data_IF_269410453974
#
_entry.id   IF_269410453974
#
_cell.length_a   1.000
_cell.length_b   1.000
_cell.length_c   1.000
_cell.angle_alpha   90.00
_cell.angle_beta   90.00
_cell.angle_gamma   90.00
#
_symmetry.space_group_name_H-M   'P 1'
#
loop_
_entity.id
_entity.type
_entity.pdbx_description
1 polymer ?
#
# COMPACT_ATOMS: atom_id res chain seq x y z
N UNK A 1 15.81 10.14 3.29
CA UNK A 1 16.70 8.92 2.33
C UNK A 1 18.39 9.80 2.51
N UNK A 2 19.29 8.67 2.76
CA UNK A 2 20.62 9.19 2.75
C UNK A 2 21.37 8.95 1.06
N UNK A 3 21.56 10.22 0.85
CA UNK A 3 22.43 10.07 -0.87
C UNK A 3 23.79 9.10 -0.64
N UNK A 4 23.12 8.59 -2.17
CA UNK A 4 24.30 7.47 -1.96
C UNK A 4 25.83 8.28 -2.44
N UNK A 5 27.14 8.04 -2.19
CA UNK A 5 28.12 8.70 -2.23
C UNK A 5 28.81 8.09 -2.72
N UNK A 6 29.03 6.77 -2.77
CA UNK A 6 30.16 5.87 -3.04
C UNK A 6 29.66 5.05 -4.79
N UNK A 7 30.58 4.50 -5.79
CA UNK A 7 30.44 4.02 -7.12
C UNK A 7 30.10 2.53 -6.34
N UNK A 8 30.23 2.21 -5.61
CA UNK A 8 29.78 0.55 -4.73
C UNK A 8 28.69 0.84 -3.44
N UNK A 9 27.60 -0.12 -3.52
CA UNK A 9 26.92 -0.10 -2.53
C UNK A 9 26.58 -1.70 -2.58
N UNK A 10 26.70 -2.17 -1.07
CA UNK A 10 26.15 -2.70 -0.43
C UNK A 10 24.56 -2.93 -0.23
N UNK A 11 23.77 -4.09 -0.63
CA UNK A 11 22.27 -4.15 -0.60
C UNK A 11 22.09 -5.20 0.44
N UNK A 12 21.02 -5.11 1.00
CA UNK A 12 20.75 -6.23 1.78
C UNK A 12 18.90 -5.86 1.65
N UNK A 13 18.69 -7.16 1.19
CA UNK A 13 17.03 -7.31 0.51
C UNK A 13 16.81 -8.97 0.88
N UNK A 14 15.47 -8.68 1.61
CA UNK A 14 14.81 -10.21 1.72
C UNK A 14 13.85 -10.71 0.48
N UNK A 15 14.38 -11.99 -0.04
CA UNK A 15 13.66 -12.67 -1.00
C UNK A 15 13.27 -14.04 -0.37
N UNK A 16 12.05 -14.46 -0.62
CA UNK A 16 11.63 -15.75 -0.24
C UNK A 16 12.05 -16.34 1.05
N UNK A 17 11.68 -15.21 2.39
CA UNK A 17 12.43 -15.60 3.56
C UNK A 17 13.79 -15.36 3.79
N UNK A 18 14.49 -15.59 3.12
CA UNK A 18 16.06 -15.60 3.08
C UNK A 18 16.41 -13.87 3.17
N UNK A 19 17.39 -13.49 3.40
CA UNK A 19 18.26 -12.15 3.46
C UNK A 19 19.48 -12.67 2.69
N UNK A 20 19.28 -12.01 1.56
CA UNK A 20 20.84 -11.65 0.86
C UNK A 20 21.21 -10.81 1.09
N UNK A 21 22.59 -10.04 0.79
CA UNK A 21 23.34 -9.14 0.65
C UNK A 21 24.23 -9.12 -0.89
N UNK A 22 24.19 -8.48 -1.77
CA UNK A 22 24.83 -8.10 -2.77
C UNK A 22 25.33 -6.51 -2.99
N UNK A 23 26.78 -6.86 -3.80
CA UNK A 23 27.32 -5.16 -3.75
C UNK A 23 26.56 -4.85 -5.44
N UNK A 24 26.62 -3.46 -5.24
CA UNK A 24 25.68 -3.06 -6.34
C UNK A 24 26.56 -1.63 -7.07
N UNK A 25 27.04 -2.25 -8.51
CA UNK A 25 27.74 -1.11 -8.69
C UNK A 25 26.58 0.24 -9.26
N UNK A 26 26.98 1.46 -8.83
CA UNK A 26 26.21 2.87 -9.23
C UNK A 26 26.50 3.59 -10.20
N UNK A 27 25.49 3.80 -11.33
CA UNK A 27 25.53 4.80 -12.23
C UNK A 27 25.89 6.06 -11.60
N UNK A 28 26.83 7.25 -11.71
CA UNK A 28 26.84 8.36 -11.67
C UNK A 28 26.05 8.92 -13.23
N UNK A 29 24.83 9.84 -13.31
CA UNK A 29 23.86 10.82 -13.90
C UNK A 29 23.63 11.76 -13.19
N UNK A 30 23.67 12.91 -13.98
CA UNK A 30 23.83 14.51 -13.62
C UNK A 30 24.43 14.40 -12.16
N UNK A 31 25.99 14.27 -12.34
CA UNK A 31 26.38 14.23 -10.65
C UNK A 31 25.88 13.65 -9.78
N UNK A 32 24.63 12.80 -9.86
CA UNK A 32 24.44 11.92 -8.46
C UNK A 32 24.24 10.52 -8.79
N UNK A 33 24.47 9.99 -7.69
CA UNK A 33 24.63 8.28 -7.80
C UNK A 33 23.87 7.62 -8.20
N UNK A 34 23.20 6.56 -8.84
CA UNK A 34 21.96 5.74 -8.74
C UNK A 34 22.15 4.43 -9.11
N UNK A 35 21.35 3.53 -8.13
CA UNK A 35 21.76 1.90 -7.91
C UNK A 35 20.66 1.48 -9.26
N UNK A 36 19.96 2.26 -9.95
CA UNK A 36 19.75 1.69 -11.14
C UNK A 36 18.15 0.33 -10.72
N UNK A 37 18.12 0.29 -9.69
CA UNK A 37 16.96 -0.09 -8.80
C UNK A 37 15.92 0.30 -8.81
N UNK A 38 14.70 -0.47 -9.12
CA UNK A 38 12.83 0.07 -9.43
C UNK A 38 12.57 -0.61 -7.68
N UNK A 39 12.81 0.24 -6.63
CA UNK A 39 12.19 0.14 -5.26
C UNK A 39 11.11 0.78 -5.09
N UNK A 40 9.94 -0.25 -4.44
CA UNK A 40 8.88 0.22 -3.95
C UNK A 40 9.07 -0.16 -2.23
N UNK A 41 8.52 1.18 -1.64
CA UNK A 41 8.61 1.04 -0.31
C UNK A 41 7.40 1.23 0.82
N UNK A 42 6.51 1.78 -0.65
CA UNK A 42 4.96 1.90 -0.26
C UNK A 42 4.37 2.00 -1.01
N UNK A 43 3.16 1.40 -0.97
CA UNK A 43 1.90 1.30 -1.89
C UNK A 43 0.76 1.39 -1.20
N UNK A 44 -0.05 2.04 -2.23
CA UNK A 44 -1.41 3.29 -1.85
C UNK A 44 -1.92 2.57 -2.57
N UNK A 45 -3.54 2.46 -2.44
CA UNK A 45 -4.55 1.87 -3.06
C UNK A 45 -6.07 2.62 -2.73
N UNK A 46 -7.04 2.78 -3.15
CA UNK A 46 -8.34 2.89 -2.87
C UNK A 46 -9.40 1.63 -3.06
N UNK A 47 -9.70 1.85 -1.84
CA UNK A 47 -10.65 0.31 -1.32
C UNK A 47 -11.48 0.73 -1.28
N UNK A 48 -12.79 -0.44 -1.30
CA UNK A 48 -14.28 0.01 -0.25
C UNK A 48 -14.12 -0.97 0.42
N UNK A 49 -14.51 -0.69 1.43
CA UNK A 49 -14.94 -1.60 2.91
C UNK A 49 -16.44 -2.04 2.86
N UNK A 50 -16.39 -3.24 3.00
CA UNK A 50 -17.71 -4.26 2.91
C UNK A 50 -18.33 -4.94 4.01
N UNK A 51 -17.53 -4.40 5.48
CA UNK A 51 -17.95 -5.21 6.33
C UNK A 51 -17.17 -4.43 7.45
N UNK A 52 -17.84 -4.36 8.83
CA UNK A 52 -17.36 -3.85 9.98
C UNK A 52 -17.76 -4.06 11.37
N UNK A 53 -17.20 -5.26 11.88
CA UNK A 53 -17.66 -5.33 13.07
C UNK A 53 -17.68 -4.66 14.11
N UNK A 54 -18.43 -3.82 14.76
CA UNK A 54 -18.36 -2.90 16.00
C UNK A 54 -17.91 -3.80 16.85
N UNK A 55 -18.67 -5.13 17.36
CA UNK A 55 -17.90 -5.68 18.94
C UNK A 55 -16.79 -6.21 18.38
N UNK A 56 -16.14 -6.70 17.80
CA UNK A 56 -14.76 -6.88 17.56
C UNK A 56 -13.62 -6.23 16.92
N UNK A 57 -14.44 -4.84 16.57
CA UNK A 57 -13.35 -3.21 16.31
C UNK A 57 -12.64 -3.87 14.79
N UNK A 58 -13.53 -4.76 13.88
CA UNK A 58 -12.54 -5.70 12.92
C UNK A 58 -13.29 -5.19 11.75
N UNK A 59 -12.21 -4.98 10.67
CA UNK A 59 -13.26 -4.51 9.44
C UNK A 59 -12.30 -5.62 8.10
N UNK A 60 -13.48 -6.14 6.62
CA UNK A 60 -13.23 -6.61 5.74
C UNK A 60 -13.13 -5.48 4.66
N UNK A 61 -12.43 -4.99 3.92
CA UNK A 61 -12.49 -4.60 2.37
C UNK A 61 -11.85 -5.50 1.23
N UNK A 62 -13.25 -5.85 0.71
CA UNK A 62 -13.24 -6.24 -0.93
C UNK A 62 -12.46 -5.05 -1.77
N UNK A 63 -11.85 -5.31 -2.09
CA UNK A 63 -11.02 -5.29 -3.55
C UNK A 63 -10.28 -6.13 -4.05
N UNK A 64 -9.13 -5.94 -4.67
CA UNK A 64 -8.81 -7.09 -5.21
C UNK A 64 -7.66 -7.36 -4.24
N UNK A 65 -7.12 -8.50 -3.80
CA UNK A 65 -6.01 -8.58 -3.33
C UNK A 65 -4.39 -7.95 -3.94
N UNK A 66 -4.26 -7.27 -2.81
CA UNK A 66 -3.10 -6.06 -2.74
C UNK A 66 -1.57 -7.27 -4.05
N UNK A 67 -1.04 -6.84 -4.94
CA UNK A 67 -0.62 -7.76 -6.06
C UNK A 67 0.73 -7.25 -6.25
N UNK A 68 1.70 -7.03 -6.63
CA UNK A 68 2.87 -6.90 -7.41
C UNK A 68 2.54 -6.77 -8.81
N UNK A 69 2.37 -5.49 -9.21
CA UNK A 69 2.12 -5.19 -10.61
C UNK A 69 2.99 -5.87 -11.44
N UNK A 70 4.12 -5.97 -11.27
CA UNK A 70 5.34 -6.96 -12.22
C UNK A 70 5.16 -8.04 -12.37
N UNK A 71 4.85 -9.33 -11.30
CA UNK A 71 4.58 -10.34 -10.81
C UNK A 71 3.52 -10.64 -10.80
N UNK A 72 2.56 -10.00 -10.72
CA UNK A 72 0.76 -10.33 -9.84
C UNK A 72 1.13 -11.38 -9.01
N UNK A 73 2.08 -11.02 -8.43
CA UNK A 73 2.28 -12.03 -7.04
C UNK A 73 1.55 -11.27 -5.70
N UNK A 74 0.90 -12.36 -4.70
CA UNK A 74 0.27 -11.67 -3.92
C UNK A 74 1.69 -10.80 -2.75
N UNK A 75 1.42 -9.43 -2.36
CA UNK A 75 2.01 -8.73 -1.46
C UNK A 75 2.10 -9.57 -0.27
N UNK A 76 3.17 -10.27 0.36
CA UNK A 76 3.51 -9.96 1.95
C UNK A 76 2.97 -8.56 2.91
N UNK A 77 2.41 -8.33 3.21
CA UNK A 77 2.16 -7.06 4.05
C UNK A 77 2.66 -7.41 5.47
N UNK A 78 3.58 -6.43 5.69
CA UNK A 78 3.69 -6.11 7.65
C UNK A 78 3.07 -6.01 7.96
N UNK A 79 2.47 -4.57 7.72
CA UNK A 79 1.92 -3.61 8.00
C UNK A 79 1.36 -2.47 7.11
N UNK A 80 -0.33 -2.58 7.45
CA UNK A 80 -0.89 -1.07 6.31
C UNK A 80 -1.69 -0.54 6.93
N UNK A 81 -2.04 0.49 6.71
CA UNK A 81 -2.90 1.27 7.21
C UNK A 81 -4.39 1.69 6.17
N UNK A 82 -5.42 2.31 7.03
CA UNK A 82 -6.75 2.47 5.99
C UNK A 82 -6.82 3.94 6.73
N UNK A 83 -7.03 4.77 5.95
CA UNK A 83 -7.29 6.44 6.06
C UNK A 83 -8.77 6.60 5.05
N UNK A 84 -9.42 7.38 5.81
CA UNK A 84 -10.64 8.51 4.66
C UNK A 84 -10.31 8.92 3.90
N UNK A 85 -10.81 8.83 2.86
CA UNK A 85 -9.93 9.71 1.56
C UNK A 85 -11.08 11.24 1.98
N UNK A 86 -10.11 12.40 1.73
CA UNK A 86 -10.53 13.37 1.52
C UNK A 86 -11.12 14.27 0.37
N UNK A 87 -10.57 13.83 -0.60
CA UNK A 87 -11.15 14.20 -1.93
C UNK A 87 -10.96 12.71 -3.19
N UNK A 88 -12.76 12.58 -3.18
CA UNK A 88 -12.79 11.59 -4.38
C UNK A 88 -13.18 12.34 -5.58
N UNK A 89 -12.33 11.69 -6.67
CA UNK A 89 -12.59 12.01 -8.05
C UNK A 89 -13.24 10.84 -8.61
N UNK A 90 -14.04 10.96 -9.57
CA UNK A 90 -14.56 9.57 -10.18
C UNK A 90 -14.23 10.59 -11.60
N UNK A 91 -12.91 9.69 -12.26
CA UNK A 91 -12.99 9.76 -14.13
C UNK A 91 -13.97 8.94 -14.30
N UNK A 92 -14.72 9.04 -15.31
CA UNK A 92 -15.76 8.35 -16.29
C UNK A 92 -15.03 7.87 -17.29
N UNK A 93 -15.50 6.89 -17.51
CA UNK A 93 -14.88 5.68 -18.88
C UNK A 93 -15.66 6.31 -20.02
N UNK A 94 -14.83 5.88 -20.84
CA UNK A 94 -14.68 6.27 -22.40
C UNK A 94 -14.36 5.08 -23.15
N UNK A 95 -14.78 4.94 -24.42
CA UNK A 95 -14.50 4.04 -24.94
C UNK A 95 -12.96 3.37 -25.16
N UNK A 96 -12.00 4.55 -24.72
CA UNK A 96 -10.28 4.23 -24.86
C UNK A 96 -10.01 3.82 -23.28
N UNK A 97 -10.77 4.19 -22.37
CA UNK A 97 -10.34 4.15 -20.86
C UNK A 97 -11.07 4.24 -20.05
N UNK A 98 -10.63 2.79 -19.14
CA UNK A 98 -11.67 2.01 -18.00
C UNK A 98 -11.41 3.57 -17.17
N UNK A 99 -12.46 3.42 -16.55
CA UNK A 99 -13.38 4.90 -15.68
C UNK A 99 -12.60 4.24 -14.17
N UNK A 100 -11.80 5.43 -13.17
CA UNK A 100 -11.41 4.71 -12.06
C UNK A 100 -11.48 6.36 -11.14
N UNK A 101 -11.65 5.99 -9.78
CA UNK A 101 -11.84 6.52 -8.62
C UNK A 101 -10.20 7.14 -8.25
N UNK A 102 -9.94 8.60 -7.77
CA UNK A 102 -8.57 8.62 -7.82
C UNK A 102 -9.08 9.81 -6.31
N UNK A 103 -8.30 9.24 -4.74
CA UNK A 103 -8.55 9.93 -4.21
C UNK A 103 -7.20 10.15 -3.18
N UNK A 104 -7.46 11.68 -2.33
CA UNK A 104 -6.45 12.10 -1.50
C UNK A 104 -6.79 11.64 -0.07
N UNK A 105 -5.28 11.21 0.62
CA UNK A 105 -5.46 10.97 2.05
C UNK A 105 -4.35 11.53 2.64
N UNK A 106 -4.75 11.87 4.27
CA UNK A 106 -3.87 12.49 5.00
C UNK A 106 -3.64 11.28 6.52
N UNK A 107 -2.24 11.56 6.66
CA UNK A 107 -2.11 10.77 7.66
C UNK A 107 -3.08 10.83 9.44
N UNK A 108 -3.64 12.33 9.16
CA UNK A 108 -4.42 12.66 10.17
C UNK A 108 -6.18 12.34 10.47
N UNK A 109 -6.12 11.60 8.90
CA UNK A 109 -7.41 10.49 9.32
C UNK A 109 -7.67 9.47 8.91
N UNK A 110 -6.84 8.94 9.70
CA UNK A 110 -6.21 7.43 10.15
C UNK A 110 -7.23 6.56 10.80
N UNK A 111 -7.84 5.75 10.68
CA UNK A 111 -9.22 5.10 10.54
C UNK A 111 -8.80 3.40 11.32
N UNK A 112 -7.77 2.86 11.17
CA UNK A 112 -7.28 1.63 11.12
C UNK A 112 -5.90 1.17 10.51
N UNK A 113 -5.61 -0.26 11.15
CA UNK A 113 -4.89 -1.03 10.18
C UNK A 113 -4.78 -2.09 10.11
N UNK A 114 -4.18 -2.87 8.69
CA UNK A 114 -4.56 -3.83 8.71
C UNK A 114 -3.26 -4.90 8.35
N UNK A 115 -2.65 -5.95 8.79
CA UNK A 115 -1.74 -7.02 8.23
C UNK A 115 -2.22 -8.22 7.92
N UNK A 116 -3.16 -8.47 7.43
CA UNK A 116 -3.68 -9.61 6.21
C UNK A 116 -4.16 -9.18 5.17
N UNK A 117 -3.67 -9.76 3.79
CA UNK A 117 -3.78 -9.55 2.89
C UNK A 117 -4.14 -11.25 1.67
N UNK A 118 -4.77 -11.19 1.07
CA UNK A 118 -5.59 -12.79 0.73
C UNK A 118 -6.28 -12.02 -0.58
N UNK A 119 -6.23 -13.53 -1.01
CA UNK A 119 -7.10 -12.84 -1.90
C UNK A 119 -8.42 -12.87 -2.19
N UNK A 120 -9.09 -12.79 -1.11
CA UNK A 120 -10.12 -12.47 -0.56
C UNK A 120 -10.22 -10.93 -0.35
N UNK A 121 -9.34 -10.10 -0.42
CA UNK A 121 -8.74 -8.77 0.18
C UNK A 121 -7.86 -8.34 1.41
N UNK A 122 -8.26 -7.47 1.96
CA UNK A 122 -7.60 -7.11 3.39
C UNK A 122 -8.78 -7.15 4.60
N UNK A 123 -7.87 -7.72 5.80
CA UNK A 123 -8.57 -7.57 7.08
C UNK A 123 -7.85 -6.72 8.14
N UNK A 124 -8.89 -5.96 9.30
CA UNK A 124 -7.21 -5.54 10.24
C UNK A 124 -8.52 -4.78 10.88
N UNK A 125 -8.48 -4.05 11.77
CA UNK A 125 -8.77 -3.58 12.99
C UNK A 125 -9.50 -1.57 12.75
N UNK A 126 -10.36 -1.30 13.37
CA UNK A 126 -10.38 -0.04 13.09
C UNK A 126 -10.58 0.36 14.63
N UNK A 127 -9.85 1.90 14.72
CA UNK A 127 -9.55 2.61 15.72
C UNK A 127 -10.70 3.36 16.28
N UNK A 128 -10.62 3.01 18.12
CA UNK A 128 -11.68 3.55 18.34
C UNK A 128 -12.45 5.17 18.20
N UNK A 129 -11.62 6.09 17.55
CA UNK A 129 -11.83 7.71 16.86
C UNK A 129 -12.94 7.15 15.77
N UNK A 130 -13.32 6.37 15.16
CA UNK A 130 -13.68 6.32 14.16
C UNK A 130 -15.15 5.36 14.21
N UNK A 131 -15.88 4.32 15.14
CA UNK A 131 -16.72 3.61 15.27
C UNK A 131 -17.93 4.22 14.99
N UNK A 132 -18.04 5.26 15.34
CA UNK A 132 -19.18 6.59 15.36
C UNK A 132 -19.79 6.64 13.64
N UNK A 133 -18.60 6.69 12.76
CA UNK A 133 -19.04 7.08 11.55
C UNK A 133 -19.22 5.77 10.83
N UNK A 134 -19.60 4.94 11.04
CA UNK A 134 -20.18 3.52 10.16
C UNK A 134 -21.73 3.50 10.52
N UNK A 135 -22.92 3.32 9.52
CA UNK A 135 -23.99 3.03 9.82
C UNK A 135 -23.56 1.41 10.76
N UNK A 136 -24.02 1.10 11.19
CA UNK A 136 -24.42 0.19 12.20
C UNK A 136 -25.81 -0.80 11.78
N UNK A 137 -26.11 -1.31 11.11
CA UNK A 137 -27.40 -2.38 10.93
C UNK A 137 -27.74 -3.46 11.78
N UNK A 138 -28.34 -2.48 12.47
CA UNK A 138 -29.51 -3.37 13.61
C UNK A 138 -29.91 -4.60 13.13
#
# INVERSE_FOLDING_TARGET
MNKIKKSKVEVTFERKNKYKTEVIETKKENGKYKLGLWVRDKISGIGTMTFYDPSMEKFKAIGHAIKDSDTNELLKIKQGYIYKPEQLKIVKASNEKVGKIKGDFNDSNLMGNFSNNSELGISGNITENHNKEFNVAN
#
